data_IF_174937755348
#
_entry.id   IF_174937755348
#
_cell.length_a   1.000
_cell.length_b   1.000
_cell.length_c   1.000
_cell.angle_alpha   90.00
_cell.angle_beta   90.00
_cell.angle_gamma   90.00
#
_symmetry.space_group_name_H-M   'P 1'
#
loop_
_entity.id
_entity.type
_entity.pdbx_description
1 polymer ?
#
# COMPACT_ATOMS: atom_id res chain seq x y z
N UNK A 1 -0.92 -10.09 -15.23
CA UNK A 1 -2.00 -10.51 -15.30
C UNK A 1 -2.60 -11.89 -14.49
N UNK A 2 -1.88 -12.63 -13.89
CA UNK A 2 -1.99 -13.45 -12.87
C UNK A 2 -2.19 -12.88 -11.22
N UNK A 3 -1.38 -11.20 -10.89
CA UNK A 3 -1.56 -10.52 -9.80
C UNK A 3 -3.51 -10.44 -10.17
N UNK A 4 -3.66 -9.40 -11.24
CA UNK A 4 -4.93 -8.88 -11.36
C UNK A 4 -6.28 -10.13 -11.39
N UNK A 5 -5.79 -11.59 -11.74
CA UNK A 5 -6.95 -12.41 -11.69
C UNK A 5 -6.84 -12.89 -9.77
N UNK A 6 -6.01 -12.92 -9.38
CA UNK A 6 -5.83 -13.43 -7.93
C UNK A 6 -6.49 -12.11 -7.37
N UNK A 7 -6.20 -10.49 -7.66
CA UNK A 7 -7.15 -9.16 -6.87
C UNK A 7 -8.52 -9.84 -6.88
N UNK A 8 -9.01 -9.71 -8.48
CA UNK A 8 -10.57 -9.97 -8.78
C UNK A 8 -10.98 -11.13 -7.80
N UNK A 9 -10.21 -11.84 -7.85
CA UNK A 9 -10.51 -13.09 -6.47
C UNK A 9 -11.02 -12.60 -5.19
N UNK A 10 -10.07 -12.42 -4.57
CA UNK A 10 -9.81 -12.06 -3.33
C UNK A 10 -11.02 -10.60 -3.24
N UNK A 11 -11.01 -9.47 -3.80
CA UNK A 11 -12.10 -8.51 -4.32
C UNK A 11 -13.46 -9.20 -4.05
N UNK A 12 -13.57 -9.99 -4.84
CA UNK A 12 -14.99 -10.47 -4.92
C UNK A 12 -15.56 -11.86 -3.14
N UNK A 13 -14.69 -12.40 -3.02
CA UNK A 13 -15.05 -13.34 -2.04
C UNK A 13 -15.20 -12.73 -0.70
N UNK A 14 -14.40 -11.41 -0.55
CA UNK A 14 -14.34 -10.41 0.56
C UNK A 14 -15.51 -9.66 0.51
N UNK A 15 -16.12 -9.48 -0.81
CA UNK A 15 -17.50 -8.42 -1.05
C UNK A 15 -16.76 -6.64 -1.32
N UNK A 16 -15.62 -6.55 -1.84
CA UNK A 16 -15.27 -5.13 -2.26
C UNK A 16 -15.49 -5.01 -3.71
N UNK A 17 -15.92 -3.40 -3.50
CA UNK A 17 -16.45 -2.72 -4.47
C UNK A 17 -15.18 -2.04 -5.38
N UNK A 18 -14.79 -2.00 -6.34
CA UNK A 18 -13.60 -1.61 -7.29
C UNK A 18 -14.17 -0.13 -7.26
N UNK A 19 -12.90 0.61 -6.85
CA UNK A 19 -12.82 2.70 -7.31
C UNK A 19 -11.96 3.08 -8.20
N UNK A 20 -11.73 3.54 -8.91
CA UNK A 20 -10.53 4.07 -9.82
C UNK A 20 -10.92 5.68 -9.70
N UNK A 21 -9.60 6.09 -9.14
CA UNK A 21 -9.71 8.32 -8.85
C UNK A 21 -8.85 8.44 -9.95
N UNK A 22 -9.12 9.91 -10.12
CA UNK A 22 -7.70 9.95 -11.38
C UNK A 22 -6.25 10.02 -10.64
N UNK A 23 -5.63 10.11 -11.55
CA UNK A 23 -3.94 10.06 -11.35
C UNK A 23 -3.73 11.30 -10.92
N UNK A 24 -4.13 12.66 -11.54
CA UNK A 24 -3.95 14.13 -10.27
C UNK A 24 -5.26 14.48 -9.63
N UNK A 25 -5.01 15.05 -8.48
CA UNK A 25 -5.87 15.15 -7.24
C UNK A 25 -5.03 16.84 -7.09
N UNK A 26 -5.99 17.78 -6.50
CA UNK A 26 -5.86 18.91 -6.05
C UNK A 26 -4.78 18.69 -5.02
N UNK A 27 -3.24 19.13 -5.15
CA UNK A 27 -2.32 19.02 -4.04
C UNK A 27 -3.02 18.75 -2.60
N UNK A 28 -3.55 20.09 -2.18
CA UNK A 28 -3.89 19.92 -0.72
C UNK A 28 -4.47 18.74 0.21
N UNK A 29 -5.08 18.12 -1.24
CA UNK A 29 -5.72 16.52 -0.66
C UNK A 29 -4.63 15.92 -0.07
N UNK A 30 -3.47 15.89 -0.15
CA UNK A 30 -2.27 15.02 0.05
C UNK A 30 -1.56 15.73 1.40
N UNK A 31 -1.08 17.08 1.17
CA UNK A 31 -0.48 17.78 1.92
C UNK A 31 -1.19 17.18 3.32
N UNK A 32 -2.22 18.14 3.71
CA UNK A 32 -2.60 18.00 5.23
C UNK A 32 -2.59 16.42 5.28
N UNK A 33 -3.44 15.49 4.98
CA UNK A 33 -3.47 13.87 5.61
C UNK A 33 -2.03 13.38 5.71
N UNK A 34 -1.16 13.59 4.74
CA UNK A 34 0.08 12.56 4.64
C UNK A 34 1.11 13.38 5.25
N UNK A 35 0.68 14.79 5.99
CA UNK A 35 1.38 15.05 7.06
C UNK A 35 2.40 16.31 6.26
N UNK A 36 2.41 17.59 6.37
CA UNK A 36 2.98 18.62 5.87
C UNK A 36 4.61 18.34 5.59
N UNK A 37 5.03 17.60 6.77
CA UNK A 37 6.40 17.53 7.73
C UNK A 37 7.03 16.21 6.98
N UNK A 38 6.19 15.55 6.40
CA UNK A 38 6.27 13.70 6.17
C UNK A 38 7.36 14.36 4.40
N UNK A 39 8.27 13.08 3.99
CA UNK A 39 9.37 12.79 3.04
C UNK A 39 8.26 12.92 1.86
N UNK A 40 7.42 12.29 2.06
CA UNK A 40 6.40 12.04 0.77
C UNK A 40 5.97 14.05 0.04
N UNK A 41 5.26 14.29 1.06
CA UNK A 41 4.96 16.07 0.85
C UNK A 41 6.13 16.84 0.63
N UNK A 42 7.24 16.74 1.51
CA UNK A 42 8.02 17.43 0.82
C UNK A 42 8.99 17.49 0.24
N UNK A 43 9.48 15.93 -0.67
CA UNK A 43 10.57 15.62 -1.41
C UNK A 43 9.84 14.70 -2.51
N UNK A 44 8.85 14.21 -2.47
CA UNK A 44 8.48 13.26 -3.36
C UNK A 44 7.26 13.21 -3.99
N UNK A 45 6.55 14.11 -3.61
CA UNK A 45 5.39 14.29 -4.66
C UNK A 45 5.66 15.02 -5.89
N UNK A 46 5.32 14.83 -7.30
CA UNK A 46 5.32 15.64 -8.57
C UNK A 46 3.99 16.50 -8.51
N UNK A 47 4.42 17.49 -8.19
CA UNK A 47 3.10 19.13 -8.47
C UNK A 47 3.21 20.23 -9.06
N UNK A 48 2.43 20.53 -10.40
CA UNK A 48 2.57 21.63 -10.78
C UNK A 48 1.25 22.09 -10.83
N UNK A 49 1.57 23.45 -11.74
CA UNK A 49 0.59 24.32 -11.85
C UNK A 49 -0.28 23.75 -13.00
N UNK A 50 -1.82 23.86 -12.92
CA UNK A 50 -2.73 23.75 -14.21
C UNK A 50 -2.90 24.94 -14.74
N UNK A 51 -3.62 25.12 -16.02
CA UNK A 51 -3.89 26.45 -16.31
C UNK A 51 -4.64 27.76 -15.71
N UNK A 52 -5.34 27.26 -14.49
CA UNK A 52 -6.19 28.26 -13.69
C UNK A 52 -5.00 28.39 -12.72
N UNK A 53 -3.80 28.63 -12.71
CA UNK A 53 -2.47 29.02 -11.61
C UNK A 53 -2.82 27.58 -10.02
N UNK A 54 -3.79 26.94 -10.16
CA UNK A 54 -4.47 25.59 -9.17
C UNK A 54 -2.74 24.88 -8.94
N UNK A 55 -2.90 24.00 -8.04
CA UNK A 55 -1.50 23.14 -7.69
C UNK A 55 -2.55 22.03 -7.76
N UNK A 56 -2.02 20.78 -8.66
CA UNK A 56 -2.35 19.46 -8.85
C UNK A 56 -1.09 19.06 -8.47
N UNK A 57 -1.38 17.47 -8.27
CA UNK A 57 -0.15 16.70 -7.92
C UNK A 57 -0.76 15.32 -8.26
N UNK A 58 0.56 14.73 -9.05
CA UNK A 58 0.26 12.82 -9.67
C UNK A 58 0.39 12.42 -8.05
N UNK A 59 -1.20 11.43 -8.00
CA UNK A 59 -1.19 10.61 -6.83
C UNK A 59 -0.16 10.39 -6.16
N UNK A 60 0.55 10.10 -4.92
CA UNK A 60 1.78 9.39 -4.38
C UNK A 60 1.17 8.54 -3.40
N UNK A 61 0.05 8.17 -3.25
CA UNK A 61 -0.33 6.98 -2.81
C UNK A 61 -2.22 6.87 -3.33
N UNK A 62 -2.59 5.68 -3.10
CA UNK A 62 -3.96 5.82 -3.22
C UNK A 62 -5.31 5.54 -2.30
N UNK A 63 -5.08 6.09 -0.92
CA UNK A 63 -6.18 5.89 0.15
C UNK A 63 -6.79 7.09 0.12
N UNK A 64 -5.66 8.36 -0.07
CA UNK A 64 -6.55 9.96 0.23
C UNK A 64 -7.58 9.89 -0.96
N UNK A 65 -7.25 9.50 -2.27
CA UNK A 65 -8.44 9.79 -3.11
C UNK A 65 -9.20 8.85 -3.42
N UNK A 66 -8.80 7.60 -2.53
CA UNK A 66 -10.05 7.14 -2.65
C UNK A 66 -11.34 7.65 -1.72
N UNK A 67 -11.06 7.53 -0.74
CA UNK A 67 -11.73 8.35 0.70
C UNK A 67 -12.56 9.62 -0.12
N UNK A 68 -11.32 10.86 -0.57
CA UNK A 68 -11.95 11.63 -1.44
C UNK A 68 -13.46 11.51 -2.31
N UNK A 69 -12.73 10.33 -3.22
CA UNK A 69 -13.93 9.87 -3.95
C UNK A 69 -15.13 8.93 -3.50
N UNK A 70 -15.16 8.36 -2.39
CA UNK A 70 -16.13 8.01 -1.49
C UNK A 70 -17.18 9.27 -0.80
N UNK A 71 -16.53 10.29 -0.43
CA UNK A 71 -17.11 11.47 -0.27
C UNK A 71 -17.71 12.42 -0.90
N UNK A 72 -17.31 12.21 -2.07
CA UNK A 72 -18.01 13.57 -3.85
C UNK A 72 -18.81 12.66 -4.27
N UNK A 73 -18.75 11.01 -3.72
CA UNK A 73 -19.71 10.58 -5.03
C UNK A 73 -20.68 9.78 -3.49
N UNK A 74 -20.93 10.34 -2.48
CA UNK A 74 -21.92 9.39 -1.44
C UNK A 74 -21.57 8.17 -1.29
N UNK A 75 -20.89 7.78 -1.46
CA UNK A 75 -20.75 6.35 -1.13
C UNK A 75 -20.96 5.62 0.31
N UNK A 76 -20.60 6.46 1.20
CA UNK A 76 -20.56 6.61 2.50
C UNK A 76 -22.37 6.55 3.06
N UNK A 77 -23.15 6.37 2.36
CA UNK A 77 -24.88 6.70 2.97
C UNK A 77 -24.80 5.12 3.49
N UNK A 78 -23.77 3.91 3.45
CA UNK A 78 -24.19 3.01 3.21
C UNK A 78 -22.78 1.94 4.15
N UNK A 79 -22.67 2.45 5.69
CA UNK A 79 -21.75 1.96 6.03
C UNK A 79 -21.77 0.53 6.86
N UNK A 80 -20.31 -0.90 6.68
CA UNK A 80 -19.02 -0.23 6.74
C UNK A 80 -19.28 -0.61 5.09
N UNK A 81 -18.00 0.24 4.18
CA UNK A 81 -18.40 0.26 3.12
C UNK A 81 -16.92 -0.27 2.79
N UNK A 82 -16.76 -1.42 2.12
CA UNK A 82 -15.31 -1.60 1.60
C UNK A 82 -14.81 -1.77 0.31
N UNK A 83 -13.71 -1.39 -0.24
CA UNK A 83 -13.55 -0.38 -1.60
C UNK A 83 -11.83 -0.96 -1.74
N UNK A 84 -11.93 -1.79 -2.94
CA UNK A 84 -10.55 -1.66 -3.45
C UNK A 84 -10.10 -0.52 -4.60
N UNK A 85 -8.85 -0.72 -5.07
CA UNK A 85 -8.30 0.10 -6.03
C UNK A 85 -7.01 -0.61 -6.86
N UNK A 86 -6.78 -0.05 -7.68
CA UNK A 86 -5.44 -0.69 -8.50
C UNK A 86 -4.96 0.44 -8.96
N UNK A 87 -3.79 1.18 -9.62
CA UNK A 87 -3.74 2.23 -10.45
C UNK A 87 -1.84 2.09 -9.95
N UNK A 88 -1.51 3.15 -11.20
CA UNK A 88 -0.32 4.58 -10.87
C UNK A 88 0.09 4.48 -9.85
N UNK A 89 0.66 4.95 -8.76
CA UNK A 89 1.38 6.06 -7.85
C UNK A 89 2.36 6.68 -8.50
N UNK A 90 2.87 8.34 -8.43
CA UNK A 90 3.92 8.68 -8.68
C UNK A 90 4.76 9.68 -7.44
N UNK A 91 6.06 8.61 -7.31
CA UNK A 91 7.07 9.45 -6.29
C UNK A 91 8.21 9.82 -6.90
N UNK A 92 8.88 11.08 -6.35
CA UNK A 92 10.10 11.58 -6.86
C UNK A 92 11.28 11.08 -6.22
N UNK A 93 11.50 10.13 -6.40
CA UNK A 93 12.32 9.10 -5.03
C UNK A 93 13.52 8.58 -6.14
N UNK A 94 14.61 8.41 -5.46
CA UNK A 94 15.99 7.69 -6.14
C UNK A 94 15.69 6.45 -6.76
N UNK A 95 15.65 6.30 -8.18
CA UNK A 95 14.91 4.69 -8.03
C UNK A 95 16.27 3.85 -7.80
N UNK A 96 15.25 2.40 -8.11
CA UNK A 96 16.55 1.36 -7.04
C UNK A 96 15.58 0.31 -7.62
N UNK A 97 16.24 -1.43 -7.14
CA UNK A 97 15.31 -2.28 -7.29
C UNK A 97 14.12 -2.05 -6.13
N UNK A 98 12.69 -2.63 -6.88
CA UNK A 98 11.84 -2.47 -6.17
C UNK A 98 11.73 -0.99 -5.74
N UNK A 99 12.03 0.22 -6.52
CA UNK A 99 11.50 1.70 -5.98
C UNK A 99 11.45 2.36 -7.33
N UNK A 100 10.74 2.93 -7.93
CA UNK A 100 10.24 3.44 -9.15
C UNK A 100 9.65 4.74 -9.09
N UNK A 101 9.75 5.53 -9.71
CA UNK A 101 8.99 7.08 -9.48
C UNK A 101 7.76 6.66 -10.32
N UNK A 102 7.33 5.84 -11.04
CA UNK A 102 5.72 5.45 -11.54
C UNK A 102 5.91 4.26 -10.71
N UNK A 103 5.32 3.77 -9.96
CA UNK A 103 4.74 2.40 -9.45
C UNK A 103 3.44 1.71 -9.32
N UNK A 104 2.92 0.73 -9.60
CA UNK A 104 1.37 0.48 -9.42
C UNK A 104 0.93 -0.22 -8.05
N UNK A 105 0.08 0.42 -7.47
CA UNK A 105 -0.18 -0.07 -5.85
C UNK A 105 -1.83 -0.68 -6.46
N UNK A 106 -1.85 -1.66 -5.40
CA UNK A 106 -3.09 -2.46 -4.91
C UNK A 106 -3.11 -1.93 -3.36
N UNK A 107 -4.71 -1.33 -3.39
CA UNK A 107 -5.33 -1.14 -1.90
C UNK A 107 -6.23 -2.25 -2.03
N UNK A 108 -6.63 -2.18 -0.63
CA UNK A 108 -7.92 -2.24 -0.01
C UNK A 108 -8.59 -1.33 1.28
N UNK A 109 -9.62 -1.11 1.01
CA UNK A 109 -10.10 -0.29 2.33
C UNK A 109 -11.26 -0.26 2.98
N UNK A 110 -11.73 -0.53 4.51
CA UNK A 110 -12.81 -0.65 4.62
C UNK A 110 -12.96 0.69 5.45
N UNK A 111 -14.46 1.22 5.50
CA UNK A 111 -15.00 2.49 6.22
C UNK A 111 -16.20 2.35 7.07
N UNK A 112 -15.76 3.04 7.88
CA UNK A 112 -17.04 3.44 8.88
C UNK A 112 -17.38 2.41 9.90
N UNK A 113 -15.86 1.19 10.46
CA UNK A 113 -16.26 0.74 11.38
C UNK A 113 -15.33 0.59 12.28
N UNK A 114 -15.76 0.83 14.26
CA UNK A 114 -14.50 0.82 14.65
C UNK A 114 -14.16 -0.49 15.20
N UNK A 115 -15.19 -1.60 14.30
CA UNK A 115 -14.89 -2.95 15.10
C UNK A 115 -13.10 -3.26 14.64
N UNK A 116 -12.40 -4.18 15.50
CA UNK A 116 -10.75 -4.48 15.51
C UNK A 116 -11.53 -5.84 14.61
N UNK A 117 -12.32 -6.84 13.94
CA UNK A 117 -12.75 -7.56 13.05
C UNK A 117 -12.28 -6.63 11.79
N UNK A 118 -12.39 -5.70 11.46
CA UNK A 118 -11.91 -5.11 9.91
C UNK A 118 -10.69 -5.01 9.72
N UNK A 119 -9.84 -4.91 10.51
CA UNK A 119 -7.86 -4.52 11.00
C UNK A 119 -7.85 -6.28 10.60
N UNK A 120 -8.29 -7.16 11.53
CA UNK A 120 -8.35 -8.41 11.07
C UNK A 120 -8.10 -9.38 10.12
N UNK A 121 -9.55 -8.65 9.39
CA UNK A 121 -9.82 -9.46 7.69
C UNK A 121 -8.89 -8.63 6.86
N UNK A 122 -8.45 -7.54 6.57
CA UNK A 122 -7.71 -7.02 6.15
C UNK A 122 -6.45 -7.35 5.69
N UNK A 123 -5.59 -7.96 7.78
CA UNK A 123 -4.79 -8.59 7.61
C UNK A 123 -4.65 -9.98 7.35
N UNK A 124 -6.07 -11.12 7.67
CA UNK A 124 -6.28 -12.17 6.87
C UNK A 124 -6.14 -12.06 5.39
N UNK A 125 -6.44 -11.26 4.76
CA UNK A 125 -6.89 -11.02 3.28
C UNK A 125 -5.31 -10.87 2.45
N UNK A 126 -4.41 -9.71 3.31
CA UNK A 126 -3.27 -9.74 2.69
C UNK A 126 -2.09 -10.86 3.01
N UNK A 127 -2.29 -11.74 3.98
CA UNK A 127 -1.92 -13.37 4.26
C UNK A 127 -2.12 -14.25 3.43
N UNK A 128 -3.30 -14.36 3.29
CA UNK A 128 -3.59 -15.12 2.20
C UNK A 128 -3.63 -14.72 0.68
N UNK A 129 -3.96 -13.55 0.18
CA UNK A 129 -3.23 -12.88 -0.70
C UNK A 129 -1.68 -13.15 -1.53
N UNK A 130 -1.14 -13.19 -0.40
CA UNK A 130 0.51 -13.41 -0.37
C UNK A 130 0.98 -14.78 -0.38
N UNK A 131 0.30 -15.55 0.16
CA UNK A 131 0.51 -17.16 0.29
C UNK A 131 0.04 -17.67 -0.87
N UNK A 132 -1.05 -17.24 -1.44
CA UNK A 132 -1.45 -17.64 -3.04
C UNK A 132 -0.61 -16.79 -4.04
N UNK A 133 -0.02 -15.94 -3.98
CA UNK A 133 0.89 -15.19 -5.04
C UNK A 133 2.49 -15.70 -5.38
N UNK A 134 2.57 -15.90 -4.27
CA UNK A 134 4.16 -16.55 -3.85
C UNK A 134 4.51 -17.47 -2.69
N UNK A 135 4.01 -18.25 -2.97
CA UNK A 135 3.54 -19.66 -1.90
C UNK A 135 5.17 -20.05 -0.85
N UNK A 136 6.40 -20.00 -1.82
CA UNK A 136 7.65 -20.34 -1.46
C UNK A 136 8.12 -18.99 -0.87
N UNK A 137 7.77 -17.89 -0.87
CA UNK A 137 8.78 -17.07 -0.02
C UNK A 137 8.50 -16.65 1.19
N UNK A 138 9.07 -16.58 2.21
CA UNK A 138 9.45 -16.57 3.49
C UNK A 138 8.72 -15.25 3.61
N UNK A 139 7.77 -14.76 4.31
CA UNK A 139 7.20 -13.46 4.41
C UNK A 139 6.53 -13.28 5.88
N UNK A 140 6.98 -12.75 6.65
CA UNK A 140 6.67 -12.23 8.28
C UNK A 140 6.08 -11.09 8.26
N UNK A 141 5.14 -11.12 9.27
CA UNK A 141 3.64 -9.99 9.51
C UNK A 141 4.54 -9.21 10.87
N UNK A 142 4.96 -8.50 10.51
CA UNK A 142 5.02 -7.68 11.78
C UNK A 142 3.58 -6.45 11.91
N UNK A 143 3.62 -6.34 13.46
CA UNK A 143 2.46 -5.89 13.83
C UNK A 143 2.37 -4.92 15.46
N UNK A 144 1.87 -3.59 15.30
CA UNK A 144 1.89 -2.96 16.26
C UNK A 144 0.77 -2.36 16.36
N UNK A 145 0.76 -1.45 17.28
CA UNK A 145 -0.35 -0.13 17.75
C UNK A 145 0.27 1.07 18.05
N UNK A 146 -0.24 1.90 17.41
CA UNK A 146 -0.02 3.96 17.52
C UNK A 146 -0.89 3.46 18.98
N UNK A 147 -2.22 3.00 19.34
CA UNK A 147 -2.78 3.73 19.87
C UNK A 147 -3.98 4.81 19.26
N UNK A 148 -4.73 5.22 20.38
CA UNK A 148 -6.24 6.50 20.18
C UNK A 148 -4.80 8.10 19.85
N UNK A 149 -5.28 9.23 19.66
CA UNK A 149 -4.89 10.50 20.12
C UNK A 149 -3.76 10.53 21.13
N UNK A 150 -4.60 10.34 22.39
CA UNK A 150 -3.88 10.66 23.60
C UNK A 150 -2.85 9.49 23.63
N UNK A 151 -2.83 8.28 23.55
CA UNK A 151 -1.65 7.75 23.44
C UNK A 151 -0.21 8.41 22.62
N UNK A 152 -0.91 8.61 21.39
CA UNK A 152 0.12 9.62 20.08
C UNK A 152 0.79 10.90 20.36
N UNK A 153 0.07 11.43 21.60
CA UNK A 153 -0.05 13.18 22.05
C UNK A 153 1.21 12.86 22.88
N UNK A 154 0.94 12.29 24.21
CA UNK A 154 1.69 11.87 24.59
C UNK A 154 3.09 10.99 25.16
N UNK A 155 3.19 9.91 23.58
CA UNK A 155 4.38 9.53 23.24
C UNK A 155 5.14 10.21 22.62
N UNK A 156 4.55 11.23 21.74
CA UNK A 156 5.26 12.38 20.39
C UNK A 156 5.49 13.41 21.49
N UNK A 157 5.48 13.47 22.69
CA UNK A 157 5.89 14.83 23.93
C UNK A 157 6.96 14.18 24.34
N UNK A 158 6.80 12.88 25.33
CA UNK A 158 7.84 12.18 25.81
C UNK A 158 9.63 11.96 24.74
N UNK A 159 9.20 11.80 23.53
CA UNK A 159 9.96 11.56 22.49
C UNK A 159 10.56 12.71 21.81
N UNK A 160 9.64 13.68 21.84
CA UNK A 160 10.38 15.15 22.02
C UNK A 160 11.71 15.30 23.15
N UNK A 161 11.24 15.38 24.44
CA UNK A 161 11.54 15.83 25.49
C UNK A 161 12.98 14.20 25.36
N UNK A 162 13.32 13.49 24.88
CA UNK A 162 13.83 12.24 25.31
C UNK A 162 15.13 12.72 23.68
N UNK A 163 14.53 13.04 22.63
CA UNK A 163 15.70 13.17 21.52
C UNK A 163 16.17 14.50 21.74
N UNK A 164 15.32 15.65 22.02
CA UNK A 164 16.10 16.98 22.66
C UNK A 164 17.28 16.65 23.65
N UNK A 165 17.23 15.99 24.68
CA UNK A 165 18.20 15.39 25.43
C UNK A 165 19.38 15.08 24.75
N UNK A 166 18.96 13.55 23.61
CA UNK A 166 19.91 13.24 23.02
C UNK A 166 20.20 14.00 21.64
N UNK A 167 20.08 15.25 20.88
CA UNK A 167 20.13 15.67 19.93
C UNK A 167 21.51 15.60 19.35
N UNK A 168 22.26 15.70 20.10
CA UNK A 168 24.04 15.96 19.43
C UNK A 168 24.37 14.54 19.19
N UNK A 169 23.94 13.10 19.66
CA UNK A 169 24.22 12.25 19.18
C UNK A 169 23.49 11.85 17.90
N UNK A 170 22.29 12.53 17.82
CA UNK A 170 21.38 12.30 16.17
C UNK A 170 21.73 12.56 15.17
N UNK A 171 21.54 12.29 14.15
CA UNK A 171 21.55 12.94 12.61
C UNK A 171 21.04 14.39 12.14
N UNK A 172 21.62 15.17 11.57
CA UNK A 172 20.88 16.34 11.15
C UNK A 172 19.46 15.83 10.82
N UNK A 173 19.16 15.14 9.71
CA UNK A 173 18.28 14.69 9.33
C UNK A 173 16.77 14.22 10.33
N UNK A 174 17.25 13.56 11.36
CA UNK A 174 16.44 13.61 12.53
C UNK A 174 16.55 14.52 13.83
N UNK A 175 17.69 15.40 13.97
CA UNK A 175 17.61 16.55 14.37
C UNK A 175 16.48 17.80 14.36
N UNK A 176 16.18 17.68 12.80
CA UNK A 176 14.99 18.29 12.22
C UNK A 176 13.76 18.30 12.83
N UNK A 177 13.49 16.65 12.72
CA UNK A 177 12.25 15.95 13.06
C UNK A 177 11.67 15.96 14.68
N UNK A 178 12.72 16.59 15.26
CA UNK A 178 12.73 16.54 16.71
C UNK A 178 11.54 17.12 17.70
N UNK A 179 10.81 18.28 16.64
CA UNK A 179 9.97 19.10 17.16
C UNK A 179 8.84 18.92 16.42
N UNK A 180 8.89 18.81 15.15
CA UNK A 180 7.55 18.51 13.94
C UNK A 180 7.19 16.84 13.77
N UNK A 181 8.20 16.47 13.75
CA UNK A 181 7.54 14.36 13.80
C UNK A 181 8.42 13.64 14.79
N UNK A 182 8.61 14.00 15.84
CA UNK A 182 9.86 12.71 16.49
C UNK A 182 9.34 11.21 16.27
N UNK A 183 8.27 10.69 16.25
CA UNK A 183 7.62 9.41 16.05
C UNK A 183 8.91 9.05 14.66
N UNK A 184 9.09 9.69 13.55
CA UNK A 184 9.59 9.40 12.55
C UNK A 184 10.97 9.21 12.72
N UNK A 185 11.47 9.75 13.79
CA UNK A 185 13.06 9.25 14.09
C UNK A 185 13.17 8.03 14.31
N UNK A 186 12.54 7.07 15.37
CA UNK A 186 12.44 5.76 15.17
C UNK A 186 12.63 5.09 14.29
N UNK A 187 12.33 5.22 12.48
CA UNK A 187 11.70 4.35 11.88
C UNK A 187 13.27 5.30 11.05
N UNK A 188 14.32 5.39 11.42
CA UNK A 188 15.37 6.27 10.62
C UNK A 188 16.23 4.63 10.90
N UNK A 189 17.00 4.74 9.49
CA UNK A 189 17.54 3.36 9.19
C UNK A 189 19.68 3.58 9.40
N UNK A 190 19.58 5.03 9.81
CA UNK A 190 20.85 5.84 10.12
C UNK A 190 21.51 4.93 11.64
N UNK A 191 22.98 4.30 11.59
CA UNK A 191 22.97 3.71 12.81
C UNK A 191 23.09 4.64 14.07
N UNK A 192 23.52 5.64 13.96
CA UNK A 192 23.87 6.60 14.93
C UNK A 192 22.15 6.59 15.36
N UNK A 193 20.87 6.97 14.50
CA UNK A 193 19.82 7.07 15.02
C UNK A 193 19.33 5.74 16.01
N UNK A 194 19.66 4.75 15.54
CA UNK A 194 19.04 3.68 15.82
C UNK A 194 19.65 3.09 17.37
N UNK A 195 21.25 3.33 17.39
CA UNK A 195 21.68 3.21 18.95
C UNK A 195 21.02 4.31 19.63
N UNK A 196 20.13 5.66 19.44
CA UNK A 196 19.35 6.26 20.61
C UNK A 196 18.10 5.56 20.55
N UNK A 197 17.41 5.31 19.49
CA UNK A 197 16.04 4.58 19.62
C UNK A 197 16.22 3.40 20.74
N UNK A 198 17.39 3.28 20.46
CA UNK A 198 17.23 1.90 21.46
C UNK A 198 16.46 1.68 22.91
N UNK A 199 17.08 3.23 23.41
CA UNK A 199 16.94 3.62 25.02
C UNK A 199 15.72 4.26 24.88
N UNK A 200 14.81 4.58 23.19
CA UNK A 200 13.61 5.67 23.51
C UNK A 200 12.44 5.11 24.12
N UNK A 201 11.41 5.62 24.87
CA UNK A 201 10.44 5.68 25.01
C UNK A 201 9.28 4.53 24.35
N UNK A 202 9.10 3.70 25.34
CA UNK A 202 8.20 2.64 23.90
C UNK A 202 6.33 2.58 24.07
N UNK A 203 5.87 3.02 22.73
CA UNK A 203 4.28 3.48 22.23
C UNK A 203 3.58 2.98 23.59
N UNK A 204 3.63 1.84 23.96
CA UNK A 204 3.53 0.78 25.05
C UNK A 204 3.11 1.28 26.34
N UNK A 205 3.76 2.19 26.64
CA UNK A 205 3.79 2.55 27.88
C UNK A 205 3.03 3.67 28.04
N UNK A 206 2.23 4.04 26.93
CA UNK A 206 1.42 5.43 26.85
C UNK A 206 -0.09 4.84 26.49
N UNK A 207 -0.24 3.58 26.31
CA UNK A 207 -1.98 3.26 25.96
C UNK A 207 -2.94 3.64 26.81
N UNK A 208 -3.82 3.96 26.27
CA UNK A 208 -4.86 3.95 27.62
C UNK A 208 -5.42 2.50 27.73
N UNK A 209 -6.20 2.24 28.13
CA UNK A 209 -6.50 1.09 28.51
C UNK A 209 -7.51 0.31 27.70
N UNK A 210 -8.60 1.23 26.81
CA UNK A 210 -8.88 0.61 25.68
C UNK A 210 -8.15 0.72 24.29
N UNK A 211 -7.06 0.67 24.29
CA UNK A 211 -5.85 1.00 23.41
C UNK A 211 -5.66 -0.60 23.53
N UNK A 212 -5.02 -0.78 24.68
CA UNK A 212 -4.23 -1.82 24.86
C UNK A 212 -4.80 -3.20 24.75
N UNK A 213 -6.17 -3.66 25.40
CA UNK A 213 -7.40 -4.15 24.90
C UNK A 213 -7.42 -4.48 23.43
N UNK A 214 -7.74 -3.31 22.70
CA UNK A 214 -8.35 -3.79 21.18
C UNK A 214 -6.65 -4.16 20.79
N UNK A 215 -5.51 -3.83 21.14
CA UNK A 215 -4.26 -4.18 20.41
C UNK A 215 -4.80 -5.71 20.87
N UNK A 216 -4.32 -6.27 22.52
CA UNK A 216 -4.02 -7.48 22.84
C UNK A 216 -5.24 -8.48 21.70
N UNK A 217 -6.70 -8.40 22.09
CA UNK A 217 -7.39 -9.26 21.32
C UNK A 217 -7.63 -9.30 19.85
N UNK A 218 -6.37 -8.26 18.88
CA UNK A 218 -6.51 -8.52 17.75
C UNK A 218 -4.98 -9.87 17.90
N UNK A 219 -4.25 -9.74 18.82
CA UNK A 219 -3.12 -11.00 18.88
C UNK A 219 -3.42 -11.48 19.18
N UNK A 220 -4.70 -12.44 20.05
CA UNK A 220 -4.83 -13.43 20.27
C UNK A 220 -5.84 -13.89 18.66
N UNK A 221 -7.19 -13.34 18.88
CA UNK A 221 -7.56 -13.61 17.09
C UNK A 221 -7.05 -14.12 16.57
N UNK A 222 -5.59 -13.56 16.04
CA UNK A 222 -4.68 -13.69 14.76
C UNK A 222 -4.16 -14.78 15.05
N UNK A 223 -3.59 -14.93 16.26
CA UNK A 223 -2.99 -16.82 16.98
C UNK A 223 -4.46 -17.46 16.74
N UNK A 224 -5.53 -17.79 17.20
CA UNK A 224 -6.39 -18.50 17.11
C UNK A 224 -6.91 -18.90 15.16
N UNK A 225 -6.84 -17.69 14.64
CA UNK A 225 -6.51 -18.08 13.39
C UNK A 225 -5.32 -18.73 12.74
N UNK A 226 -4.30 -18.99 13.29
CA UNK A 226 -2.66 -19.61 13.34
C UNK A 226 -2.25 -18.72 11.94
N UNK A 227 -2.44 -17.15 11.90
CA UNK A 227 -1.64 -16.34 11.46
C UNK A 227 -0.13 -15.79 12.54
N UNK A 228 0.87 -16.06 12.08
CA UNK A 228 2.24 -16.00 12.21
C UNK A 228 2.40 -14.54 12.07
N UNK A 229 2.84 -14.20 13.43
CA UNK A 229 2.92 -12.37 13.49
C UNK A 229 4.45 -12.20 14.50
N UNK A 230 4.93 -11.20 14.52
CA UNK A 230 5.49 -10.60 15.18
C UNK A 230 5.57 -9.00 15.82
N UNK A 231 5.74 -8.87 17.12
CA UNK A 231 5.25 -7.33 17.22
C UNK A 231 6.49 -6.44 17.07
N UNK A 232 6.27 -5.39 16.50
CA UNK A 232 7.60 -4.27 16.48
C UNK A 232 7.06 -3.11 16.96
N UNK A 233 7.48 -2.59 18.33
CA UNK A 233 7.04 -1.68 18.92
C UNK A 233 7.97 -0.45 18.00
N UNK A 234 8.57 -0.57 17.28
CA UNK A 234 9.44 0.65 16.49
C UNK A 234 8.59 0.55 15.34
N UNK A 235 7.66 -0.20 14.44
CA UNK A 235 6.77 -0.25 13.18
C UNK A 235 5.88 0.89 13.42
N UNK A 236 6.09 2.13 12.61
CA UNK A 236 5.40 3.24 12.66
C UNK A 236 5.03 3.34 11.08
N UNK A 237 4.46 4.22 10.60
CA UNK A 237 3.80 4.20 8.98
C UNK A 237 4.61 5.44 8.35
N UNK A 238 5.15 5.53 7.25
CA UNK A 238 5.13 6.49 6.32
C UNK A 238 4.24 7.42 6.51
N UNK A 239 3.17 7.83 6.69
CA UNK A 239 2.03 9.00 6.42
C UNK A 239 1.33 8.95 7.65
N UNK A 240 1.34 10.10 8.10
CA UNK A 240 1.08 10.91 9.73
C UNK A 240 -0.48 10.32 9.81
N UNK A 241 -1.40 9.81 9.15
CA UNK A 241 -3.07 9.65 9.29
C UNK A 241 -3.23 8.32 9.91
N UNK A 242 -1.90 7.46 10.46
CA UNK A 242 -2.00 6.42 10.93
C UNK A 242 -2.80 6.51 12.54
N UNK A 243 -3.28 5.74 12.72
CA UNK A 243 -3.51 5.21 14.43
C UNK A 243 -3.67 3.79 14.70
N UNK A 244 -3.57 3.33 15.95
CA UNK A 244 -4.15 1.92 16.40
C UNK A 244 -3.49 0.99 15.83
N UNK A 245 -4.38 0.31 15.61
CA UNK A 245 -3.72 -0.86 14.72
C UNK A 245 -2.91 -0.15 13.49
N UNK A 246 -1.36 -0.78 13.36
CA UNK A 246 -0.31 -0.59 12.07
C UNK A 246 0.19 -1.70 11.66
N UNK A 247 0.49 -2.59 10.60
CA UNK A 247 1.04 -4.14 9.70
C UNK A 247 1.93 -3.69 9.14
N UNK A 248 2.96 -4.59 8.90
CA UNK A 248 3.96 -4.89 7.46
C UNK A 248 3.81 -6.08 6.85
N UNK A 249 3.62 -6.73 6.18
CA UNK A 249 4.43 -8.04 5.75
C UNK A 249 5.27 -7.56 5.01
N UNK A 250 6.24 -8.18 5.22
CA UNK A 250 7.73 -8.32 5.02
C UNK A 250 8.95 -9.46 4.36
N UNK A 251 9.79 -9.23 3.39
CA UNK A 251 10.66 -10.56 3.07
C UNK A 251 11.95 -10.01 3.38
N UNK A 252 12.76 -10.69 3.53
CA UNK A 252 14.23 -10.41 2.98
C UNK A 252 14.99 -10.27 2.25
N UNK A 253 14.08 -11.24 1.12
CA UNK A 253 14.26 -11.37 -0.46
C UNK A 253 14.99 -10.01 -1.63
N UNK A 254 14.00 -8.92 -0.86
CA UNK A 254 14.39 -7.65 -1.88
C UNK A 254 15.50 -6.79 -0.83
N UNK A 255 16.08 -6.87 0.35
CA UNK A 255 17.38 -6.44 0.86
C UNK A 255 15.88 -5.07 1.32
N UNK A 256 17.16 -3.68 1.38
CA UNK A 256 16.56 -2.62 2.12
C UNK A 256 14.33 -2.15 1.59
N UNK A 257 14.20 -2.80 0.33
CA UNK A 257 12.95 -2.60 0.30
C UNK A 257 11.98 -3.57 0.45
N UNK A 258 12.30 -4.07 1.91
CA UNK A 258 11.49 -5.40 2.50
C UNK A 258 10.13 -5.24 2.25
N UNK A 259 9.42 -4.32 2.43
CA UNK A 259 7.99 -4.36 2.56
C UNK A 259 7.32 -4.14 1.51
N UNK A 260 6.28 -5.12 1.44
CA UNK A 260 5.21 -6.22 0.04
C UNK A 260 4.03 -5.44 0.18
N UNK A 261 3.26 -5.66 1.57
CA UNK A 261 2.19 -4.70 1.90
C UNK A 261 2.10 -4.42 3.46
N UNK A 262 1.85 -2.94 3.41
CA UNK A 262 1.65 -2.08 4.81
C UNK A 262 0.16 -1.86 4.65
N UNK A 263 -0.07 -1.41 5.92
CA UNK A 263 -1.73 -0.51 6.53
C UNK A 263 -1.43 -0.28 7.84
N UNK A 264 -2.79 -0.24 8.09
CA UNK A 264 -3.27 -0.11 9.59
C UNK A 264 -4.43 0.87 9.56
N UNK A 265 -5.11 0.92 10.67
CA UNK A 265 -5.98 2.04 10.82
C UNK A 265 -5.84 3.36 10.58
N UNK A 266 -6.94 4.30 10.23
CA UNK A 266 -6.18 5.79 10.20
C UNK A 266 -7.96 6.60 10.19
N UNK A 267 -8.74 6.45 11.94
CA UNK A 267 -9.87 7.09 11.93
C UNK A 267 -9.02 8.62 12.21
N UNK A 268 -10.21 9.22 11.52
CA UNK A 268 -10.30 10.53 11.45
C UNK A 268 -10.05 11.23 9.81
N UNK A 269 -9.41 10.69 9.04
CA UNK A 269 -9.07 11.02 7.99
C UNK A 269 -10.18 11.28 6.87
N UNK A 270 -10.83 10.25 7.16
CA UNK A 270 -12.50 10.59 6.41
C UNK A 270 -13.04 12.10 7.04
N UNK A 271 -13.07 12.92 7.92
CA UNK A 271 -13.21 13.98 8.73
C UNK A 271 -12.22 15.46 8.21
N UNK A 272 -10.67 14.85 8.63
CA UNK A 272 -9.87 15.83 7.38
C UNK A 272 -10.11 16.16 6.38
N UNK A 273 -11.02 15.05 5.41
CA UNK A 273 -11.20 15.33 3.90
C UNK A 273 -12.25 15.96 3.90
N UNK A 274 -13.25 16.33 4.95
CA UNK A 274 -14.54 17.09 4.81
C UNK A 274 -15.29 16.53 4.47
N UNK A 275 -15.25 15.28 4.88
CA UNK A 275 -16.59 14.08 4.68
C UNK A 275 -16.78 13.72 6.24
N UNK A 276 -17.70 12.79 6.76
CA UNK A 276 -18.55 12.35 8.17
C UNK A 276 -16.82 12.18 8.83
N UNK A 277 -17.28 11.95 10.13
CA UNK A 277 -16.60 11.80 11.22
C UNK A 277 -16.27 9.75 11.36
N UNK A 278 -15.81 9.22 10.11
CA UNK A 278 -16.05 7.73 10.41
C UNK A 278 -14.67 6.96 10.23
N UNK A 279 -14.48 5.65 11.20
CA UNK A 279 -12.74 5.17 11.20
C UNK A 279 -13.01 4.68 9.84
N UNK A 280 -11.80 3.96 9.66
CA UNK A 280 -10.82 3.74 8.59
C UNK A 280 -9.71 2.72 8.50
N UNK A 281 -10.15 1.53 7.57
CA UNK A 281 -8.60 1.00 7.47
C UNK A 281 -8.74 0.43 6.32
N UNK A 282 -7.41 -0.09 6.02
CA UNK A 282 -6.34 -0.49 4.63
C UNK A 282 -5.13 -0.80 4.70
N UNK A 283 -5.07 -0.84 3.38
CA UNK A 283 -3.42 -1.67 3.15
C UNK A 283 -3.00 -1.46 1.79
N UNK A 284 -1.74 -0.81 1.32
CA UNK A 284 -1.52 -0.72 -0.11
C UNK A 284 -0.17 -1.90 0.13
N UNK A 285 -0.19 -2.29 -1.29
CA UNK A 285 1.00 -3.11 -1.59
C UNK A 285 1.49 -2.83 -2.67
N UNK A 286 3.05 -3.30 -2.80
CA UNK A 286 3.16 -2.62 -4.60
C UNK A 286 3.32 -3.46 -5.01
N UNK A 287 3.08 -3.76 -6.46
CA UNK A 287 3.06 -4.46 -7.53
C UNK A 287 4.02 -5.07 -8.06
N UNK A 288 5.24 -3.70 -8.51
CA UNK A 288 6.35 -4.54 -8.81
C UNK A 288 7.03 -5.02 -7.87
N UNK A 289 7.15 -4.55 -6.93
CA UNK A 289 7.64 -5.71 -5.79
C UNK A 289 7.14 -7.24 -5.74
N UNK A 290 5.94 -7.41 -5.74
CA UNK A 290 5.04 -8.24 -5.77
C UNK A 290 6.12 -9.49 -7.19
N UNK A 291 5.84 -8.67 -8.13
CA UNK A 291 6.33 -9.63 -9.62
C UNK A 291 7.57 -9.86 -9.44
N UNK A 292 8.80 -9.06 -9.12
CA UNK A 292 10.19 -9.42 -8.08
C UNK A 292 9.97 -10.99 -7.64
N UNK A 293 9.12 -11.26 -6.84
CA UNK A 293 8.64 -12.10 -6.30
C UNK A 293 8.82 -13.98 -6.76
N UNK A 294 7.73 -13.33 -7.52
CA UNK A 294 6.92 -14.10 -8.46
C UNK A 294 7.67 -15.09 -9.13
N UNK A 295 8.05 -16.25 -9.00
CA UNK A 295 8.84 -17.73 -9.79
C UNK A 295 8.58 -17.35 -11.18
N UNK A 296 9.45 -17.78 -12.47
CA UNK A 296 9.19 -17.97 -13.39
C UNK A 296 7.05 -17.60 -13.83
N UNK A 297 6.73 -16.95 -14.29
CA UNK A 297 5.60 -16.81 -15.03
C UNK A 297 5.00 -17.54 -16.03
N UNK A 298 4.42 -18.97 -16.10
CA UNK A 298 4.45 -19.86 -16.13
C UNK A 298 4.31 -19.62 -17.48
N UNK A 299 5.11 -19.63 -18.88
CA UNK A 299 5.08 -19.13 -19.82
C UNK A 299 3.83 -19.37 -20.82
N UNK A 300 3.10 -17.87 -21.23
CA UNK A 300 2.05 -17.52 -21.51
C UNK A 300 1.94 -18.69 -22.98
N UNK A 301 0.80 -19.34 -23.26
CA UNK A 301 0.68 -20.33 -24.91
C UNK A 301 1.42 -19.33 -25.51
N UNK A 302 2.56 -20.34 -26.01
CA UNK A 302 3.03 -19.78 -27.07
C UNK A 302 2.39 -19.98 -28.06
N UNK A 303 2.45 -18.79 -29.09
CA UNK A 303 1.18 -19.11 -29.78
C UNK A 303 1.36 -19.60 -31.11
N UNK A 304 0.35 -19.96 -31.50
CA UNK A 304 0.30 -21.25 -32.57
C UNK A 304 1.01 -19.66 -34.18
N UNK A 305 1.80 -20.15 -34.72
CA UNK A 305 2.03 -19.37 -36.04
C UNK A 305 1.42 -19.88 -36.59
N UNK A 306 0.32 -18.77 -37.99
CA UNK A 306 -0.11 -19.45 -39.46
C UNK A 306 0.46 -18.78 -39.94
N UNK A 307 1.30 -19.62 -40.59
CA UNK A 307 1.77 -18.71 -42.08
C UNK A 307 0.93 -18.80 -43.26
N UNK A 308 0.63 -18.06 -44.28
CA UNK A 308 0.15 -18.11 -45.63
C UNK A 308 1.14 -18.29 -46.75
N UNK A 309 1.05 -19.47 -47.13
CA UNK A 309 2.25 -19.50 -48.45
C UNK A 309 2.78 -18.73 -49.62
N UNK A 310 0.88 -18.30 -49.72
CA UNK A 310 0.62 -17.66 -51.10
C UNK A 310 -0.34 -16.21 -50.78
N UNK A 311 -0.13 -15.60 -51.45
CA UNK A 311 -0.37 -13.89 -50.85
C UNK A 311 -2.56 -14.87 -51.87
N UNK A 312 -2.70 -15.46 -52.54
CA UNK A 312 -4.26 -15.97 -53.00
C UNK A 312 -4.80 -16.69 -51.72
N UNK A 313 -4.17 -17.13 -50.83
CA UNK A 313 -4.50 -17.66 -49.62
C UNK A 313 -4.77 -16.84 -48.46
N UNK A 314 -4.58 -15.89 -48.44
CA UNK A 314 -4.91 -14.72 -47.52
C UNK A 314 -6.12 -14.34 -46.77
N UNK A 315 -7.45 -14.60 -47.54
CA UNK A 315 -8.98 -14.83 -46.97
C UNK A 315 -8.85 -16.25 -46.45
N UNK A 316 -8.45 -17.26 -46.90
CA UNK A 316 -8.86 -18.35 -46.43
C UNK A 316 -7.77 -18.41 -45.29
N UNK A 317 -6.48 -18.12 -44.69
CA UNK A 317 -5.92 -18.02 -43.82
C UNK A 317 -6.31 -17.33 -42.88
N UNK A 318 -6.80 -15.79 -42.90
CA UNK A 318 -7.81 -14.97 -41.95
C UNK A 318 -9.03 -15.61 -41.16
N UNK A 319 -9.59 -16.09 -42.37
CA UNK A 319 -11.24 -17.03 -42.09
C UNK A 319 -10.61 -18.34 -40.79
N UNK A 320 -9.43 -19.29 -40.81
CA UNK A 320 -9.04 -20.26 -40.26
C UNK A 320 -8.29 -19.64 -39.02
N UNK A 321 -7.64 -18.20 -38.53
CA UNK A 321 -7.47 -18.02 -37.90
C UNK A 321 -8.63 -16.94 -37.11
N UNK A 322 -9.34 -16.98 -37.91
CA UNK A 322 -10.49 -16.07 -36.85
C UNK A 322 -11.47 -17.07 -36.25
N UNK A 323 -11.59 -18.21 -36.68
CA UNK A 323 -11.86 -19.62 -36.26
C UNK A 323 -11.53 -20.43 -34.94
N UNK A 324 -10.16 -20.05 -35.20
CA UNK A 324 -9.42 -20.25 -33.92
C UNK A 324 -9.23 -19.50 -32.99
N UNK A 325 -9.21 -18.15 -32.93
CA UNK A 325 -9.44 -17.27 -32.00
C UNK A 325 -10.70 -17.12 -31.18
N UNK A 326 -11.72 -17.56 -32.14
CA UNK A 326 -13.36 -17.95 -31.71
C UNK A 326 -13.37 -18.97 -30.86
N UNK A 327 -12.65 -20.22 -30.52
CA UNK A 327 -11.99 -21.24 -29.63
C UNK A 327 -11.07 -20.83 -28.67
N UNK A 328 -11.03 -19.91 -28.81
CA UNK A 328 -9.76 -19.30 -27.31
C UNK A 328 -8.34 -19.49 -27.74
N UNK A 329 -8.13 -20.20 -28.91
CA UNK A 329 -6.61 -20.13 -29.15
C UNK A 329 -5.88 -19.15 -29.48
N UNK A 330 -4.57 -18.98 -28.59
CA UNK A 330 -3.71 -17.74 -29.50
C UNK A 330 -2.91 -18.09 -30.56
N UNK A 331 -3.25 -17.24 -31.65
CA UNK A 331 -2.62 -17.53 -33.19
C UNK A 331 -2.10 -16.52 -33.40
N UNK A 332 -0.68 -16.36 -33.80
CA UNK A 332 0.16 -15.41 -34.52
C UNK A 332 0.19 -15.34 -35.29
N UNK A 333 -0.66 -14.54 -36.48
CA UNK A 333 -0.88 -14.70 -37.61
C UNK A 333 0.58 -13.73 -38.46
N UNK A 334 1.02 -14.45 -39.53
CA UNK A 334 2.24 -13.71 -40.10
C UNK A 334 1.98 -13.25 -41.65
N UNK A 335 2.30 -12.27 -41.23
CA UNK A 335 1.75 -10.87 -42.74
C UNK A 335 3.36 -11.31 -43.62
N UNK A 336 3.98 -11.93 -43.42
CA UNK A 336 5.32 -12.39 -44.62
C UNK A 336 4.43 -13.51 -44.83
N UNK A 337 4.77 -13.78 -46.32
CA UNK A 337 4.37 -14.79 -47.25
C UNK A 337 5.62 -15.61 -47.57
N UNK A 338 6.49 -15.92 -46.82
CA UNK A 338 7.32 -16.93 -47.03
C UNK A 338 8.02 -18.07 -45.66
N UNK A 339 8.00 -18.77 -45.86
CA UNK A 339 8.60 -19.73 -44.54
C UNK A 339 10.34 -19.68 -44.36
N UNK A 340 10.57 -18.45 -45.15
CA UNK A 340 12.41 -18.64 -44.41
C UNK A 340 12.19 -16.77 -43.59
N UNK A 341 12.82 -17.69 -42.60
CA UNK A 341 12.98 -16.57 -41.69
C UNK A 341 14.51 -16.81 -40.94
#
# INVERSE_FOLDING_TARGET
>A
RAIQDLINHYSTIYNFEEIITPIFESTELFKKPLGENSDVVLKEMYTFKDKNEDFITLRPEYTTPMIRSAISNNLLEKLPKKLYGIGPMFRRERPQKGRYRQFNQINFEILGTHDISADIELIILANNFLKNLIPEKKINLFINSLGDKDTLSNFSSALCKYFSQNKKKLTEASQNKIISNPIRILDSKDPMDIEINLNAPKISDFYSNEAKEKFFNIQEILKDMSVDFSININLVRGLDYYCHTVFEFKTLDLGSQDTLIGGGRYDGLTKLLGGPDIPGVGWAGGIERLIMLMDDIKSLQKPIHLIIIHESYRGYGLKVANQLRKKNINIHFDYKYNLKK
#
